data_IF_099235158773
#
_entry.id   IF_099235158773
#
_cell.length_a   1.000
_cell.length_b   1.000
_cell.length_c   1.000
_cell.angle_alpha   90.00
_cell.angle_beta   90.00
_cell.angle_gamma   90.00
#
_symmetry.space_group_name_H-M   'P 1'
#
loop_
_entity.id
_entity.type
_entity.pdbx_description
1 polymer ?
#
# COMPACT_ATOMS: atom_id res chain seq x y z
N UNK A 1 -16.07 1.26 10.49
CA UNK A 1 -15.86 0.88 8.66
C UNK A 1 -14.86 0.11 8.45
N UNK A 2 -13.89 -0.57 9.38
CA UNK A 2 -12.84 -1.65 9.20
C UNK A 2 -13.56 -3.05 8.68
N UNK A 3 -14.80 -3.33 8.78
CA UNK A 3 -15.33 -4.60 8.77
C UNK A 3 -16.05 -4.80 7.25
N UNK A 4 -16.24 -3.51 6.21
CA UNK A 4 -16.84 -3.09 5.44
C UNK A 4 -15.98 -2.86 4.53
N UNK A 5 -14.86 -2.41 4.41
CA UNK A 5 -13.28 -2.27 3.75
C UNK A 5 -13.52 -3.66 2.98
N UNK A 6 -12.93 -3.18 1.25
CA UNK A 6 -12.13 -4.17 0.61
C UNK A 6 -10.88 -3.86 0.70
N UNK A 7 -10.28 -2.70 0.77
CA UNK A 7 -9.10 -2.03 0.81
C UNK A 7 -8.53 -1.42 2.09
N UNK A 8 -7.23 -1.43 2.72
CA UNK A 8 -7.10 -0.48 3.78
C UNK A 8 -5.67 -0.50 3.52
N UNK A 9 -5.26 0.87 3.39
CA UNK A 9 -3.73 1.70 3.20
C UNK A 9 -3.05 1.72 4.35
N UNK A 10 -2.85 1.46 5.62
CA UNK A 10 -2.43 1.58 7.08
C UNK A 10 -1.12 2.24 6.60
N UNK A 11 -0.46 3.13 7.16
CA UNK A 11 0.86 3.39 7.92
C UNK A 11 0.97 2.32 9.02
N UNK A 12 2.53 2.24 9.56
CA UNK A 12 3.22 0.85 10.13
C UNK A 12 2.54 1.19 11.92
N UNK A 13 2.20 2.52 12.11
CA UNK A 13 1.85 2.36 13.81
C UNK A 13 0.12 1.89 13.36
N UNK A 14 -0.49 2.16 12.37
CA UNK A 14 -1.76 1.75 12.07
C UNK A 14 -2.56 0.37 12.09
N UNK A 15 -1.48 -0.11 11.58
CA UNK A 15 -1.19 -1.74 11.64
C UNK A 15 -0.69 -2.21 13.02
N UNK A 16 -0.06 -1.70 13.62
CA UNK A 16 -0.15 -2.15 14.83
C UNK A 16 -1.23 -1.74 15.45
N UNK A 17 -2.09 -1.29 15.31
CA UNK A 17 -3.29 -0.98 16.23
C UNK A 17 -4.73 -1.84 16.02
N UNK A 18 -4.13 -2.33 14.05
CA UNK A 18 -5.08 -3.40 14.20
C UNK A 18 -4.91 -4.75 14.14
N UNK A 19 -3.78 -4.93 14.42
CA UNK A 19 -3.13 -6.36 14.38
C UNK A 19 -3.50 -7.03 15.85
N UNK A 20 -3.99 -6.03 16.87
CA UNK A 20 -5.12 -6.37 17.89
C UNK A 20 -6.44 -7.52 17.47
N UNK A 21 -7.12 -7.08 16.46
CA UNK A 21 -8.16 -7.17 15.79
C UNK A 21 -8.38 -8.05 14.51
N UNK A 22 -9.46 -9.18 14.69
CA UNK A 22 -9.74 -10.06 13.70
C UNK A 22 -9.82 -9.52 12.90
N UNK A 23 -8.85 -9.30 11.58
CA UNK A 23 -9.41 -8.79 10.70
C UNK A 23 -10.30 -9.99 9.26
N UNK A 24 -11.36 -9.59 9.36
CA UNK A 24 -12.59 -10.56 8.88
C UNK A 24 -12.55 -10.26 7.16
N UNK A 25 -11.99 -9.53 6.25
CA UNK A 25 -11.84 -8.93 5.01
C UNK A 25 -11.01 -9.66 4.44
N UNK A 26 -11.05 -9.16 2.86
CA UNK A 26 -10.65 -9.82 1.54
C UNK A 26 -9.22 -9.10 1.60
N UNK A 27 -8.36 -8.52 2.61
CA UNK A 27 -7.87 -7.49 2.76
C UNK A 27 -6.56 -7.38 2.16
N UNK A 28 -6.15 -6.08 1.31
CA UNK A 28 -5.06 -5.93 1.38
C UNK A 28 -4.67 -4.71 1.83
N UNK A 29 -3.32 -5.11 2.95
CA UNK A 29 -2.70 -3.88 4.02
C UNK A 29 -1.52 -3.47 2.86
N UNK A 30 -1.67 -2.15 2.83
CA UNK A 30 -0.45 -1.53 1.97
C UNK A 30 0.38 -0.36 2.93
N UNK A 31 0.95 -0.92 3.52
CA UNK A 31 2.09 -0.13 4.51
C UNK A 31 3.39 -0.11 3.85
N UNK A 32 3.69 1.70 4.06
CA UNK A 32 5.38 2.02 4.38
C UNK A 32 5.87 1.66 5.37
N UNK A 33 6.24 1.03 5.67
CA UNK A 33 7.48 0.31 6.90
C UNK A 33 8.81 0.39 6.65
N UNK A 34 9.21 1.19 7.31
CA UNK A 34 10.59 1.65 7.66
C UNK A 34 11.13 0.63 8.22
N UNK A 35 11.37 -0.68 7.59
CA UNK A 35 12.70 -1.90 8.38
C UNK A 35 14.16 -1.89 7.84
N UNK A 36 14.88 -1.99 8.71
CA UNK A 36 16.05 -1.53 8.56
C UNK A 36 17.01 -0.57 7.10
N UNK A 37 16.03 0.72 7.50
CA UNK A 37 16.19 1.58 6.70
C UNK A 37 15.64 1.75 5.26
N UNK A 38 15.07 0.57 5.23
CA UNK A 38 14.12 0.64 3.29
C UNK A 38 13.20 0.94 4.11
N UNK A 39 12.24 1.51 2.87
CA UNK A 39 10.47 1.83 3.28
C UNK A 39 10.39 1.00 2.08
N UNK A 40 9.23 -0.08 2.82
CA UNK A 40 8.59 -0.82 2.14
C UNK A 40 7.05 -1.06 2.28
N UNK A 41 6.75 -1.56 0.68
CA UNK A 41 5.21 -1.67 0.48
C UNK A 41 4.78 -3.33 0.36
N UNK A 42 4.57 -3.45 1.29
CA UNK A 42 3.84 -4.86 1.85
C UNK A 42 2.02 -4.95 1.10
N UNK A 43 2.07 -6.18 0.45
CA UNK A 43 0.47 -5.97 0.06
C UNK A 43 0.36 -7.55 0.05
N UNK A 44 -1.16 -7.91 0.48
CA UNK A 44 -1.85 -9.10 0.33
C UNK A 44 -3.09 -9.35 -0.20
N UNK A 45 -3.76 -9.63 -1.39
CA UNK A 45 -4.86 -10.06 -1.63
C UNK A 45 -5.11 -11.22 -1.63
N UNK A 46 -6.52 -11.55 -1.13
CA UNK A 46 -7.11 -13.25 -1.48
C UNK A 46 -8.47 -12.50 -2.90
N UNK A 47 -8.07 -13.64 -4.26
CA UNK A 47 -9.00 -13.63 -5.19
C UNK A 47 -9.98 -14.66 -4.89
N UNK A 48 -10.31 -15.21 -4.32
CA UNK A 48 -11.25 -16.35 -4.02
C UNK A 48 -11.01 -17.29 -2.83
N UNK A 49 -12.10 -17.28 -2.03
CA UNK A 49 -12.21 -17.95 -0.88
C UNK A 49 -11.90 -19.11 -0.60
N UNK A 50 -10.74 -19.33 0.05
CA UNK A 50 -10.16 -20.77 0.51
C UNK A 50 -8.64 -20.67 -0.55
N UNK A 51 -8.45 -20.09 -1.29
CA UNK A 51 -7.18 -19.70 -1.41
C UNK A 51 -6.13 -19.07 -0.84
N UNK A 52 -4.90 -19.94 -0.65
CA UNK A 52 -3.71 -19.00 -0.29
C UNK A 52 -3.93 -17.14 -0.42
N UNK A 53 -3.71 -16.37 0.47
CA UNK A 53 -3.58 -15.27 -0.21
C UNK A 53 -2.26 -14.84 -1.00
N UNK A 54 -2.28 -14.21 -2.02
CA UNK A 54 -1.22 -13.97 -2.86
C UNK A 54 -0.47 -12.56 -2.32
N UNK A 55 0.63 -12.30 -1.85
CA UNK A 55 1.61 -11.76 -0.97
C UNK A 55 2.43 -11.21 -1.64
N UNK A 56 2.87 -9.79 -2.00
CA UNK A 56 4.07 -9.29 -2.88
C UNK A 56 4.88 -8.28 -1.75
N UNK A 57 5.94 -7.71 -1.88
CA UNK A 57 6.33 -6.73 -1.59
C UNK A 57 7.37 -5.70 -2.50
N UNK A 58 7.34 -4.67 -2.37
CA UNK A 58 7.51 -3.65 -3.19
C UNK A 58 8.88 -3.20 -2.02
N UNK A 59 10.43 -2.90 -2.78
CA UNK A 59 11.08 -1.67 -2.11
C UNK A 59 11.40 -0.71 -2.32
N UNK A 60 10.93 0.60 -1.89
CA UNK A 60 11.00 2.02 -2.13
C UNK A 60 12.19 2.47 -1.83
N UNK A 61 12.24 3.11 -3.09
CA UNK A 61 14.00 4.00 -2.77
C UNK A 61 13.59 5.24 -1.70
N UNK A 62 14.25 5.62 -0.72
CA UNK A 62 13.94 6.52 0.19
C UNK A 62 14.97 7.75 -0.05
N UNK A 63 13.81 8.62 -0.61
CA UNK A 63 14.03 10.22 -1.00
C UNK A 63 14.36 10.74 0.48
N UNK A 64 15.66 11.83 0.23
CA UNK A 64 15.95 12.30 1.58
C UNK A 64 15.50 13.48 1.41
N UNK A 65 14.13 13.67 1.74
CA UNK A 65 13.27 15.05 2.17
C UNK A 65 11.87 14.42 2.82
N UNK A 66 11.06 15.28 3.69
CA UNK A 66 10.52 15.29 4.23
C UNK A 66 8.96 15.69 3.44
N UNK A 67 8.15 14.96 3.54
CA UNK A 67 6.79 15.36 2.34
C UNK A 67 5.10 14.98 3.66
N UNK A 68 4.63 15.61 3.93
CA UNK A 68 3.35 15.36 4.60
C UNK A 68 1.98 14.83 4.05
N UNK A 69 1.50 14.11 3.35
CA UNK A 69 0.15 14.16 3.10
C UNK A 69 0.73 12.98 1.67
N UNK A 70 1.96 12.36 2.06
CA UNK A 70 2.25 10.89 0.71
C UNK A 70 1.35 9.91 0.66
N UNK A 71 0.40 9.69 2.40
CA UNK A 71 -0.26 8.53 1.90
C UNK A 71 -1.24 8.62 1.82
N UNK A 72 -2.11 10.22 1.60
CA UNK A 72 -2.98 10.32 0.13
C UNK A 72 -3.04 10.03 -0.81
N UNK A 73 -1.81 10.64 -1.34
CA UNK A 73 -1.57 10.64 -2.77
C UNK A 73 -1.60 9.23 -3.36
N UNK A 74 -0.44 8.62 -2.19
CA UNK A 74 -0.45 6.59 -2.38
C UNK A 74 -1.69 6.13 -2.47
N UNK A 75 -2.37 6.64 -1.90
CA UNK A 75 -3.90 5.52 -1.71
C UNK A 75 -4.40 6.11 -2.75
N UNK A 76 -4.91 7.26 -3.35
CA UNK A 76 -5.73 7.57 -4.42
C UNK A 76 -5.03 7.06 -5.50
N UNK A 77 -4.05 6.93 -5.64
CA UNK A 77 -3.38 6.18 -6.83
C UNK A 77 -3.72 4.94 -7.00
N UNK A 78 -3.14 4.22 -5.72
CA UNK A 78 -3.39 3.05 -5.51
C UNK A 78 -5.10 2.65 -5.90
N UNK A 79 -5.90 3.14 -5.49
CA UNK A 79 -7.07 3.28 -6.14
C UNK A 79 -7.37 2.99 -7.56
N UNK A 80 -7.14 3.96 -7.96
CA UNK A 80 -7.10 4.08 -9.33
C UNK A 80 -6.01 3.03 -10.98
N UNK A 81 -5.08 3.16 -9.78
CA UNK A 81 -4.55 2.12 -10.62
C UNK A 81 -4.99 0.25 -10.48
N UNK A 82 -5.91 -0.01 -9.26
CA UNK A 82 -6.61 -1.12 -8.60
C UNK A 82 -7.88 -0.97 -9.21
N UNK A 83 -8.43 0.28 -9.91
CA UNK A 83 -8.98 -0.06 -10.57
C UNK A 83 -9.38 -0.30 -12.27
N UNK A 84 -8.07 0.59 -12.26
CA UNK A 84 -7.40 -0.14 -14.13
C UNK A 84 -7.18 -1.35 -14.53
N UNK A 85 -6.66 -2.67 -13.42
CA UNK A 85 -5.71 -3.69 -13.10
C UNK A 85 -6.49 -4.25 -11.94
N UNK A 86 -7.99 -4.68 -12.07
CA UNK A 86 -8.49 -5.19 -10.92
C UNK A 86 -8.04 -6.95 -10.20
N UNK A 87 -7.14 -7.57 -11.52
CA UNK A 87 -6.61 -8.55 -10.90
C UNK A 87 -5.46 -8.50 -10.95
N UNK A 88 -4.40 -7.20 -10.77
CA UNK A 88 -3.13 -7.17 -10.56
C UNK A 88 -3.37 -6.35 -9.93
N UNK A 89 -3.08 -6.34 -8.37
CA UNK A 89 -2.30 -6.14 -7.38
C UNK A 89 -1.33 -5.03 -7.18
N UNK A 90 -0.51 -6.47 -7.31
CA UNK A 90 1.18 -6.10 -7.49
C UNK A 90 1.24 -5.39 -8.45
N UNK A 91 0.84 -5.32 -9.93
CA UNK A 91 1.40 -3.61 -10.69
C UNK A 91 0.74 -2.68 -10.38
N UNK A 92 -0.85 -2.50 -9.68
CA UNK A 92 -1.11 -1.32 -9.36
C UNK A 92 -0.33 -1.27 -8.24
N UNK A 93 0.12 -1.58 -7.44
CA UNK A 93 0.86 -1.06 -6.28
C UNK A 93 2.31 -0.74 -6.87
N UNK A 94 3.18 -1.05 -7.79
CA UNK A 94 4.33 -0.74 -8.99
C UNK A 94 4.24 0.81 -9.26
N UNK A 95 2.57 0.68 -9.98
CA UNK A 95 2.79 1.97 -10.61
C UNK A 95 2.22 2.83 -9.82
N UNK A 96 1.30 3.10 -8.96
CA UNK A 96 1.09 3.73 -7.72
C UNK A 96 2.27 4.70 -6.62
N UNK A 97 3.81 3.45 -6.53
CA UNK A 97 4.74 3.56 -5.90
C UNK A 97 5.71 4.63 -7.14
N UNK A 98 5.26 4.34 -8.12
CA UNK A 98 6.24 4.71 -9.52
C UNK A 98 5.63 6.03 -9.89
N UNK A 99 4.48 6.56 -9.41
CA UNK A 99 3.83 7.74 -9.73
C UNK A 99 4.21 8.81 -8.64
N UNK A 100 4.15 8.20 -7.47
CA UNK A 100 4.91 8.83 -5.90
C UNK A 100 6.32 9.43 -6.29
N UNK A 101 7.21 8.29 -6.65
CA UNK A 101 8.67 8.54 -6.61
C UNK A 101 8.42 9.98 -7.83
N UNK A 102 7.87 9.90 -8.69
CA UNK A 102 8.10 10.82 -10.09
C UNK A 102 7.86 12.23 -9.08
N UNK A 103 6.15 12.10 -8.65
CA UNK A 103 5.59 13.17 -7.92
C UNK A 103 6.74 14.05 -7.05
N UNK A 104 6.93 13.17 -6.34
CA UNK A 104 8.00 13.83 -5.14
C UNK A 104 9.33 14.00 -5.68
N UNK A 105 10.24 13.36 -6.54
CA UNK A 105 11.31 14.12 -7.40
C UNK A 105 11.27 15.21 -8.18
N UNK A 106 9.57 15.64 -9.06
CA UNK A 106 9.17 16.68 -9.18
C UNK A 106 9.63 18.14 -8.11
N UNK A 107 9.19 17.50 -7.13
CA UNK A 107 9.42 19.02 -5.95
C UNK A 107 10.84 18.93 -5.56
N UNK A 108 11.53 18.59 -5.97
CA UNK A 108 12.88 18.86 -5.26
C UNK A 108 13.87 19.54 -6.01
N UNK A 109 13.59 19.60 -7.23
CA UNK A 109 13.61 20.69 -8.31
C UNK A 109 13.47 21.76 -8.13
#
# INVERSE_FOLDING_TARGET
>A
VVPVASMLTPNQFEVELLTGLRLLCNLVVITSLNIEGNLLLIGSHQKLKGQPPHQFKIIIPKIPAYFTGTGDLMTALLLGWSNKYPDNLEKASELAVSSVQVILNLLLK
#
